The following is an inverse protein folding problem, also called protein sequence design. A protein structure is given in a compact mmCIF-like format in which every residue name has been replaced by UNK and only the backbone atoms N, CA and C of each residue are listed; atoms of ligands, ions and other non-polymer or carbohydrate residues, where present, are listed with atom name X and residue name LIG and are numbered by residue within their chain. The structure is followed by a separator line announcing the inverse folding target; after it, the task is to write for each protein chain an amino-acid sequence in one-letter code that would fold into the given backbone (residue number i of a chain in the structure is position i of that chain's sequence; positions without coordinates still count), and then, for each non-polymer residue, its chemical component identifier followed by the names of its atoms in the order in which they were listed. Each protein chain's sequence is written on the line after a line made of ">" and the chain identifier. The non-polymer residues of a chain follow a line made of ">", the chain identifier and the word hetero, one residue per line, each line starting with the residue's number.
data_IF_925149125650
#
_entry.id   IF_925149125650
#
_cell.length_a   1.000
_cell.length_b   1.000
_cell.length_c   1.000
_cell.angle_alpha   90.00
_cell.angle_beta   90.00
_cell.angle_gamma   90.00
#
_symmetry.space_group_name_H-M   'P 1'
#
loop_
_entity.id
_entity.type
_entity.pdbx_description
1 polymer ?
#
# COMPACT_ATOMS: atom_id res chain seq x y z
N UNK A 1 -32.16 -22.59 -49.41
CA UNK A 1 -32.00 -21.67 -48.36
C UNK A 1 -31.32 -22.05 -47.43
N UNK A 2 -29.71 -21.89 -46.68
CA UNK A 2 -29.35 -22.63 -46.12
C UNK A 2 -27.81 -21.25 -45.88
N UNK A 3 -28.65 -20.24 -44.97
CA UNK A 3 -27.49 -19.02 -44.29
C UNK A 3 -26.74 -19.67 -43.35
N UNK A 4 -25.40 -19.98 -43.54
CA UNK A 4 -24.26 -19.79 -42.04
C UNK A 4 -23.87 -18.90 -42.13
N UNK A 5 -24.04 -18.79 -40.89
CA UNK A 5 -23.65 -17.49 -39.87
C UNK A 5 -22.69 -17.91 -39.14
N UNK A 6 -21.29 -17.01 -39.40
CA UNK A 6 -20.41 -17.23 -38.60
C UNK A 6 -20.22 -16.08 -37.48
N UNK A 7 -20.27 -16.97 -36.26
CA UNK A 7 -20.35 -15.97 -35.40
C UNK A 7 -18.86 -15.36 -34.34
N UNK A 8 -18.36 -14.59 -34.89
CA UNK A 8 -16.77 -14.18 -33.99
C UNK A 8 -17.37 -13.63 -32.31
N UNK A 9 -16.63 -14.52 -32.07
CA UNK A 9 -16.70 -14.64 -30.52
C UNK A 9 -15.63 -13.21 -30.17
N UNK A 10 -16.13 -11.79 -30.02
CA UNK A 10 -15.35 -10.86 -29.15
C UNK A 10 -14.58 -10.99 -27.85
N UNK A 11 -13.54 -11.73 -27.27
CA UNK A 11 -13.56 -11.85 -25.82
C UNK A 11 -13.04 -10.54 -25.11
N UNK A 12 -13.40 -9.68 -24.80
CA UNK A 12 -13.53 -8.67 -23.89
C UNK A 12 -12.59 -8.55 -22.90
N UNK A 13 -11.46 -8.82 -23.12
CA UNK A 13 -10.17 -9.03 -21.66
C UNK A 13 -11.19 -7.92 -21.07
N UNK A 14 -11.65 -7.50 -19.69
CA UNK A 14 -11.69 -6.76 -18.71
C UNK A 14 -10.00 -6.17 -18.05
N UNK A 15 -9.55 -5.51 -18.52
CA UNK A 15 -8.25 -5.08 -17.50
C UNK A 15 -9.76 -4.28 -15.95
N UNK A 16 -9.33 -5.36 -15.13
CA UNK A 16 -9.93 -4.89 -13.51
C UNK A 16 -8.69 -3.29 -13.69
N UNK A 17 -9.30 -2.44 -13.76
CA UNK A 17 -8.98 -1.10 -13.02
C UNK A 17 -9.16 -1.16 -11.86
N UNK A 18 -8.37 -1.20 -10.81
CA UNK A 18 -8.46 -1.13 -9.12
C UNK A 18 -8.52 0.13 -9.06
N UNK A 19 -9.48 0.39 -8.23
CA UNK A 19 -9.76 1.88 -7.76
C UNK A 19 -8.62 2.97 -6.89
N UNK A 20 -7.71 4.23 -7.30
CA UNK A 20 -7.26 4.36 -6.81
C UNK A 20 -7.74 4.69 -5.54
N UNK A 21 -7.70 4.79 -4.13
CA UNK A 21 -8.19 5.61 -2.81
C UNK A 21 -7.76 7.23 -3.51
N UNK A 22 -8.78 7.82 -3.56
CA UNK A 22 -8.87 9.19 -3.18
C UNK A 22 -8.46 9.76 -2.14
N UNK A 23 -7.62 10.29 -1.85
CA UNK A 23 -7.10 10.99 -0.85
C UNK A 23 -8.47 11.92 0.17
N UNK A 24 -8.56 12.50 0.98
CA UNK A 24 -9.39 13.78 1.25
C UNK A 24 -8.25 14.58 1.22
N UNK A 25 -9.08 15.76 0.50
CA UNK A 25 -8.08 16.92 0.59
C UNK A 25 -7.20 17.84 1.85
N UNK A 26 -7.90 17.30 2.87
CA UNK A 26 -7.04 17.37 3.91
C UNK A 26 -5.76 17.01 4.22
N UNK A 27 -5.67 15.55 3.79
CA UNK A 27 -4.69 14.81 3.78
C UNK A 27 -3.70 15.01 2.74
N UNK A 28 -4.31 15.47 1.27
CA UNK A 28 -3.48 15.94 0.66
C UNK A 28 -2.72 17.41 1.08
N UNK A 29 -3.08 18.42 1.25
CA UNK A 29 -2.57 19.61 1.83
C UNK A 29 -1.67 19.53 3.20
N UNK A 30 -1.81 18.36 3.84
CA UNK A 30 -0.55 17.71 5.03
C UNK A 30 0.52 17.04 4.13
N UNK A 31 0.28 16.40 3.29
CA UNK A 31 1.16 15.52 2.46
C UNK A 31 2.37 16.69 1.63
N UNK A 32 1.09 17.69 1.12
CA UNK A 32 2.03 18.80 0.55
C UNK A 32 2.89 19.97 1.20
N UNK A 33 2.88 19.75 2.43
CA UNK A 33 3.99 20.36 3.45
C UNK A 33 5.04 19.49 3.77
N UNK A 34 5.44 18.53 3.55
CA UNK A 34 6.14 17.57 3.64
C UNK A 34 7.33 17.72 2.13
N UNK A 35 8.46 17.20 2.51
CA UNK A 35 9.46 17.10 1.11
C UNK A 35 9.10 16.17 0.29
N UNK A 36 9.34 15.68 -0.68
CA UNK A 36 9.06 15.15 -1.92
C UNK A 36 9.07 13.63 -1.59
N UNK A 37 10.54 13.11 -1.08
CA UNK A 37 10.65 11.71 -0.22
C UNK A 37 9.91 10.94 0.77
N UNK A 38 9.34 11.97 1.84
CA UNK A 38 8.64 11.78 3.02
C UNK A 38 7.14 12.08 2.30
N UNK A 39 6.79 12.69 1.40
CA UNK A 39 5.14 12.74 1.06
C UNK A 39 5.18 11.18 0.07
N UNK A 40 5.95 11.06 -0.27
CA UNK A 40 5.92 9.64 -1.19
C UNK A 40 5.56 8.39 -0.15
N UNK A 41 6.51 8.42 1.00
CA UNK A 41 6.78 7.80 1.70
C UNK A 41 5.31 7.18 2.79
N UNK A 42 5.03 8.78 3.30
CA UNK A 42 3.56 8.52 3.80
C UNK A 42 2.05 8.63 3.16
N UNK A 43 2.03 8.41 2.09
CA UNK A 43 1.34 8.26 0.62
C UNK A 43 1.26 6.59 0.83
N UNK A 44 2.43 6.24 0.42
CA UNK A 44 3.10 4.62 0.57
C UNK A 44 2.26 4.00 1.82
N UNK A 45 2.29 4.55 2.92
CA UNK A 45 1.88 3.85 3.95
C UNK A 45 0.54 3.99 4.02
N UNK A 46 -0.41 5.16 3.66
CA UNK A 46 -1.69 5.43 3.77
C UNK A 46 -2.07 3.94 2.94
N UNK A 47 -1.65 3.85 1.86
CA UNK A 47 -2.00 3.31 0.54
C UNK A 47 -2.38 1.73 1.23
N UNK A 48 -1.14 1.69 2.02
CA UNK A 48 -0.46 0.10 2.73
C UNK A 48 -1.92 0.03 3.58
N UNK A 49 -2.08 0.21 4.44
CA UNK A 49 -3.26 0.82 5.78
C UNK A 49 -4.75 0.30 5.15
N UNK A 50 -5.23 1.14 3.54
CA UNK A 50 -6.12 1.24 2.70
C UNK A 50 -6.28 -0.14 2.08
N UNK A 51 -5.29 -0.83 1.64
CA UNK A 51 -5.40 -2.20 0.88
C UNK A 51 -5.64 -3.20 1.75
N UNK A 52 -4.35 -3.03 3.38
CA UNK A 52 -4.80 -4.11 3.95
C UNK A 52 -6.13 -4.34 4.61
N UNK A 53 -6.99 -3.00 4.92
CA UNK A 53 -8.27 -2.96 5.56
C UNK A 53 -9.03 -3.46 4.58
N UNK A 54 -9.20 -3.63 3.52
CA UNK A 54 -9.80 -3.93 2.07
C UNK A 54 -9.62 -5.32 1.55
N UNK A 55 -8.71 -6.12 2.36
CA UNK A 55 -8.35 -7.52 1.63
C UNK A 55 -9.14 -8.58 2.30
N UNK A 56 -10.10 -8.10 2.95
CA UNK A 56 -11.30 -9.35 4.43
C UNK A 56 -10.84 -9.69 5.55
N UNK A 57 -9.13 -9.72 5.92
CA UNK A 57 -9.01 -10.40 6.88
C UNK A 57 -8.90 -9.82 8.36
N UNK A 58 -10.15 -9.49 8.17
CA UNK A 58 -10.36 -8.47 9.77
C UNK A 58 -9.08 -7.49 10.36
N UNK A 59 -8.55 -6.82 9.15
CA UNK A 59 -7.61 -6.38 10.31
C UNK A 59 -8.29 -4.76 9.90
N UNK A 60 -7.79 -4.11 10.94
CA UNK A 60 -7.91 -2.57 10.79
C UNK A 60 -6.63 -1.59 10.83
N UNK A 61 -6.26 -1.21 10.31
CA UNK A 61 -4.61 -0.92 10.66
C UNK A 61 -4.91 0.67 10.69
N UNK A 62 -4.12 0.94 11.62
CA UNK A 62 -4.25 2.11 12.09
C UNK A 62 -2.54 2.93 12.08
N UNK A 63 -2.09 2.66 11.68
CA UNK A 63 0.07 3.29 11.67
C UNK A 63 0.70 1.86 10.95
N UNK A 64 1.27 2.90 10.11
CA UNK A 64 2.35 2.12 9.55
C UNK A 64 3.65 2.52 9.67
N UNK A 65 4.82 2.19 9.80
CA UNK A 65 6.53 2.27 9.89
C UNK A 65 7.04 1.22 8.73
N UNK A 66 7.77 2.20 7.61
CA UNK A 66 7.86 1.76 6.96
C UNK A 66 9.38 0.55 6.91
N UNK A 67 10.13 1.35 8.12
CA UNK A 67 11.93 1.57 8.28
C UNK A 67 11.72 0.49 9.29
N UNK A 68 11.28 -0.47 10.23
CA UNK A 68 11.44 -1.05 10.99
C UNK A 68 11.99 -2.05 11.48
N UNK A 69 12.19 -2.95 10.48
CA UNK A 69 13.31 -3.73 10.36
C UNK A 69 14.33 -3.80 9.49
N UNK A 70 14.42 -3.09 8.50
CA UNK A 70 14.92 -2.92 7.58
C UNK A 70 14.97 -1.28 7.07
N UNK A 71 16.25 -0.83 6.34
CA UNK A 71 15.82 0.81 5.83
C UNK A 71 14.72 0.74 4.60
N UNK A 72 14.39 1.45 4.32
CA UNK A 72 13.42 1.35 3.13
C UNK A 72 14.42 2.17 1.59
N UNK A 73 14.15 1.08 0.65
CA UNK A 73 14.84 1.76 -1.14
C UNK A 73 13.94 2.81 -1.69
N UNK A 74 14.64 3.94 -2.25
CA UNK A 74 14.03 4.29 -2.90
C UNK A 74 14.43 4.49 -4.49
N UNK A 75 13.84 4.20 -5.66
CA UNK A 75 14.35 4.92 -6.99
C UNK A 75 13.46 5.27 -7.90
N UNK A 76 13.91 6.45 -8.30
CA UNK A 76 12.88 6.98 -9.50
C UNK A 76 10.98 6.50 -9.28
N UNK A 77 10.58 7.15 -8.42
CA UNK A 77 9.32 7.20 -7.52
C UNK A 77 9.11 5.77 -7.22
N UNK A 78 9.89 5.13 -7.13
CA UNK A 78 9.43 3.56 -6.45
C UNK A 78 10.01 3.14 -5.11
N UNK A 79 9.19 3.46 -3.97
CA UNK A 79 9.52 3.13 -2.71
C UNK A 79 9.31 1.37 -2.36
N UNK A 80 10.56 1.18 -1.82
CA UNK A 80 10.10 -0.60 -1.50
C UNK A 80 10.65 -0.49 0.45
N UNK A 81 9.59 -0.83 1.08
CA UNK A 81 9.92 -1.25 2.55
C UNK A 81 9.89 -2.87 2.63
N UNK A 82 11.11 -3.17 2.84
CA UNK A 82 11.42 -4.36 2.91
C UNK A 82 11.05 -5.36 4.74
N UNK A 83 11.18 -4.26 5.67
CA UNK A 83 11.16 -4.27 6.76
C UNK A 83 9.71 -3.42 7.39
N UNK A 84 8.90 -3.08 7.02
CA UNK A 84 7.88 -2.85 7.42
C UNK A 84 6.85 -3.22 8.26
N UNK A 85 6.49 -2.46 9.15
CA UNK A 85 5.06 -3.30 10.03
C UNK A 85 3.82 -2.37 9.63
N UNK A 86 2.63 -3.12 10.53
CA UNK A 86 1.43 -2.04 10.55
C UNK A 86 1.22 -2.48 11.62
N UNK A 87 -0.17 -1.73 12.51
CA UNK A 87 -0.50 -1.58 13.37
C UNK A 87 -1.86 -1.93 13.23
N UNK A 88 -2.35 -2.87 14.09
CA UNK A 88 -3.77 -3.67 13.97
C UNK A 88 -4.38 -3.81 15.34
N UNK A 89 -5.41 -2.85 15.81
CA UNK A 89 -6.07 -3.57 16.96
C UNK A 89 -5.22 -3.44 18.19
N UNK A 90 -4.03 -2.44 18.19
CA UNK A 90 -3.14 -2.50 19.28
C UNK A 90 -2.18 -3.80 18.78
N UNK A 91 -2.01 -4.84 18.08
CA UNK A 91 -0.64 -5.52 17.58
C UNK A 91 0.08 -4.86 16.74
N UNK A 92 1.10 -5.70 16.68
CA UNK A 92 2.01 -5.02 15.11
C UNK A 92 1.99 -6.40 14.56
N UNK A 93 2.28 -6.01 13.28
CA UNK A 93 2.52 -7.07 12.36
C UNK A 93 3.83 -6.89 11.04
N UNK A 94 4.32 -7.83 10.93
CA UNK A 94 5.22 -7.68 9.65
C UNK A 94 4.68 -7.40 8.79
N UNK A 95 5.03 -6.54 7.46
CA UNK A 95 4.46 -5.85 6.51
C UNK A 95 6.01 -5.87 5.15
N UNK A 96 5.89 -6.08 4.37
CA UNK A 96 6.74 -5.08 3.24
C UNK A 96 5.93 -5.41 2.06
N UNK A 97 6.08 -3.66 1.22
CA UNK A 97 5.49 -3.59 0.10
C UNK A 97 6.54 -2.85 -0.70
N UNK A 98 6.06 -2.68 -1.91
CA UNK A 98 6.74 -1.77 -2.94
C UNK A 98 5.54 -0.74 -3.64
N UNK A 99 5.72 0.39 -3.39
CA UNK A 99 5.15 1.83 -4.09
C UNK A 99 5.03 2.23 -5.07
N UNK A 100 4.89 2.30 -5.88
CA UNK A 100 5.37 3.25 -7.52
C UNK A 100 4.08 4.27 -7.17
N UNK A 101 4.94 5.61 -6.99
CA UNK A 101 4.29 7.01 -7.42
C UNK A 101 4.45 7.17 -8.93
N UNK A 102 3.75 8.22 -9.43
CA UNK A 102 3.60 9.30 -10.13
C UNK A 102 5.18 10.75 -9.64
N UNK A 103 5.43 11.02 -10.50
CA UNK A 103 6.44 12.47 -10.05
C UNK A 103 5.84 13.63 -9.13
N UNK A 104 4.83 13.71 -9.27
CA UNK A 104 3.70 14.31 -7.62
C UNK A 104 3.88 13.77 -6.20
N UNK A 105 4.63 12.45 -6.23
CA UNK A 105 4.89 11.69 -5.13
C UNK A 105 3.40 11.39 -4.33
N UNK A 106 1.74 11.46 -4.87
CA UNK A 106 0.92 11.06 -4.37
C UNK A 106 0.01 10.36 -5.41
N UNK A 107 -0.04 10.14 -6.82
CA UNK A 107 -0.46 9.58 -7.38
C UNK A 107 0.04 7.83 -7.44
N UNK A 108 -0.49 6.71 -7.09
CA UNK A 108 -0.20 5.74 -6.70
C UNK A 108 -0.59 4.90 -8.16
N UNK A 109 0.78 4.45 -8.79
CA UNK A 109 1.04 3.64 -9.95
C UNK A 109 0.73 2.20 -9.82
N UNK A 110 1.82 1.84 -8.99
CA UNK A 110 1.43 0.12 -8.39
C UNK A 110 1.64 0.16 -7.16
N UNK A 111 1.34 -1.09 -6.77
CA UNK A 111 1.33 -1.36 -5.35
C UNK A 111 1.11 -2.77 -5.01
N UNK A 112 2.39 -3.35 -4.48
CA UNK A 112 2.75 -5.36 -3.88
C UNK A 112 2.44 -5.00 -2.37
N UNK A 113 2.46 -6.26 -1.66
CA UNK A 113 2.70 -6.36 -0.34
C UNK A 113 2.24 -7.33 -0.15
N UNK A 114 2.95 -7.67 1.33
CA UNK A 114 2.84 -8.78 1.98
C UNK A 114 2.70 -8.53 3.26
N UNK A 115 1.27 -9.42 4.08
CA UNK A 115 1.76 -9.38 5.52
C UNK A 115 2.47 -10.23 5.65
N UNK A 116 2.99 -10.25 7.03
CA UNK A 116 3.44 -11.66 7.38
C UNK A 116 3.02 -11.77 8.86
N UNK A 117 3.87 -12.36 9.99
CA UNK A 117 3.49 -12.83 11.42
C UNK A 117 3.61 -11.26 12.62
N UNK A 118 2.41 -11.34 12.97
CA UNK A 118 2.49 -10.85 14.23
C UNK A 118 3.97 -10.72 14.69
N UNK A 119 4.14 -9.48 15.44
CA UNK A 119 5.15 -9.09 16.00
C UNK A 119 5.64 -9.39 17.65
N UNK A 120 5.98 -10.24 18.10
CA UNK A 120 5.81 -10.53 19.69
C UNK A 120 6.35 -9.55 20.26
N UNK A 121 5.19 -9.39 21.85
CA UNK A 121 5.45 -7.93 22.69
C UNK A 121 6.66 -7.62 23.37
N UNK A 122 7.12 -9.02 23.66
CA UNK A 122 8.36 -9.49 24.34
C UNK A 122 9.46 -8.62 23.24
N UNK A 123 9.50 -8.26 21.71
CA UNK A 123 10.24 -7.67 20.90
C UNK A 123 10.44 -6.41 20.59
N UNK A 124 8.97 -5.91 21.32
CA UNK A 124 8.72 -4.45 21.04
C UNK A 124 9.57 -3.53 21.09
N UNK A 125 9.86 -3.49 22.58
CA UNK A 125 11.14 -2.74 22.95
C UNK A 125 12.52 -2.34 22.27
N UNK A 126 12.88 -3.41 21.50
CA UNK A 126 14.16 -3.34 20.72
C UNK A 126 13.85 -2.51 19.16
N UNK A 127 12.52 -2.73 19.14
CA UNK A 127 11.67 -1.76 17.46
C UNK A 127 11.17 -1.25 17.55
N UNK A 128 11.14 -0.14 19.00
CA UNK A 128 10.02 1.24 19.62
C UNK A 128 9.51 1.01 19.51
N UNK A 129 8.40 0.13 19.37
CA UNK A 129 7.08 -0.29 19.25
C UNK A 129 5.87 -0.49 20.36
N UNK A 130 4.87 0.21 19.62
CA UNK A 130 3.91 0.73 21.25
C UNK A 130 2.60 0.93 20.48
N UNK A 131 1.59 0.40 21.69
CA UNK A 131 0.12 0.20 21.50
C UNK A 131 -0.27 1.94 21.54
#
# INVERSE_FOLDING_TARGET
>A
MIKTMTAAALVLTGAAVLPAYALDDSIIRQLDRLTPEERREQRCDIEAMSRIAKQGEGYKPDKVIAYTFADTEETEGLLRAPGAVFRSAGDWYRLKYKCKTAEDGLTIQSFDYKVGSKVPREEWGEYYLYN
#
